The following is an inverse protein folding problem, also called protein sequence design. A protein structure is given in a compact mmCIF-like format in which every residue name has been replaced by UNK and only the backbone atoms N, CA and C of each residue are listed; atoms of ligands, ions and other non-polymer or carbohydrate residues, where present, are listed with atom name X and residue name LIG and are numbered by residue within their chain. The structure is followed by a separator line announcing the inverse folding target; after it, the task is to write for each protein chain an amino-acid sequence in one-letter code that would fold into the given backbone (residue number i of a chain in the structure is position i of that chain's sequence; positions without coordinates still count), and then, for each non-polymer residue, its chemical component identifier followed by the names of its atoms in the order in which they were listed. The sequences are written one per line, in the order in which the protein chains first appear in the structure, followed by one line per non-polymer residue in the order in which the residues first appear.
data_IF_580116434512
#
_entry.id   IF_580116434512
#
_cell.length_a   1.000
_cell.length_b   1.000
_cell.length_c   1.000
_cell.angle_alpha   90.00
_cell.angle_beta   90.00
_cell.angle_gamma   90.00
#
_symmetry.space_group_name_H-M   'P 1'
#
loop_
_entity.id
_entity.type
_entity.pdbx_description
1 polymer ?
#
# COMPACT_ATOMS: atom_id res chain seq x y z
N UNK A 1 11.81 -3.63 -9.02
CA UNK A 1 11.40 -2.36 -9.15
C UNK A 1 12.86 -1.65 -8.20
N UNK A 2 13.44 -0.66 -8.45
CA UNK A 2 14.73 0.08 -7.57
C UNK A 2 13.82 1.63 -7.60
N UNK A 3 14.06 1.76 -6.24
CA UNK A 3 13.60 3.55 -6.14
C UNK A 3 14.90 4.34 -6.32
N UNK A 4 14.78 5.21 -7.46
CA UNK A 4 15.52 6.16 -7.68
C UNK A 4 15.59 7.52 -6.79
N UNK A 5 17.21 7.69 -6.63
CA UNK A 5 17.29 9.08 -6.14
C UNK A 5 16.28 10.39 -7.46
N UNK A 6 15.92 11.11 -6.33
CA UNK A 6 15.65 12.65 -6.82
C UNK A 6 16.60 13.22 -7.32
N UNK A 7 17.47 13.37 -6.60
CA UNK A 7 19.03 13.92 -7.37
C UNK A 7 19.97 12.99 -7.04
N UNK A 8 21.03 12.55 -8.01
CA UNK A 8 22.59 11.93 -7.59
C UNK A 8 23.44 12.80 -6.44
N UNK A 9 23.89 11.54 -5.80
CA UNK A 9 24.64 12.53 -4.74
C UNK A 9 26.24 11.78 -5.66
N UNK A 10 27.42 12.71 -4.98
CA UNK A 10 28.74 12.86 -5.19
C UNK A 10 29.60 12.24 -4.27
N UNK A 11 30.15 10.56 -4.43
CA UNK A 11 30.66 10.09 -3.69
C UNK A 11 32.32 10.63 -3.68
N UNK A 12 32.05 12.03 -2.89
CA UNK A 12 33.66 12.78 -2.99
C UNK A 12 33.33 13.39 -1.68
N UNK A 13 34.89 13.57 -0.57
CA UNK A 13 35.38 14.28 0.51
C UNK A 13 35.09 13.15 1.29
N UNK A 14 34.97 13.50 2.39
CA UNK A 14 34.40 12.76 3.90
C UNK A 14 33.65 11.91 3.90
N UNK A 15 34.02 10.70 4.13
CA UNK A 15 32.48 9.46 4.03
C UNK A 15 31.51 9.86 4.78
N UNK A 16 31.77 10.13 6.14
CA UNK A 16 30.68 10.71 6.73
C UNK A 16 29.91 11.81 6.24
N UNK A 17 30.02 12.39 5.61
CA UNK A 17 29.16 13.91 4.69
C UNK A 17 28.88 13.15 3.58
N UNK A 18 28.85 12.79 2.41
CA UNK A 18 28.41 12.30 1.49
C UNK A 18 27.75 11.04 1.45
N UNK A 19 27.91 10.37 2.74
CA UNK A 19 26.56 9.31 3.22
C UNK A 19 25.39 9.89 3.99
N UNK A 20 25.88 10.89 4.89
CA UNK A 20 24.87 11.77 5.22
C UNK A 20 23.98 12.24 4.21
N UNK A 21 24.78 12.84 3.26
CA UNK A 21 23.58 13.33 1.82
C UNK A 21 22.95 12.37 1.30
N UNK A 22 23.24 11.11 1.04
CA UNK A 22 22.86 10.51 0.07
C UNK A 22 21.63 10.02 1.35
N UNK A 23 21.78 9.60 2.63
CA UNK A 23 20.62 9.09 3.40
C UNK A 23 19.95 10.14 3.18
N UNK A 24 19.49 11.40 3.12
CA UNK A 24 18.76 12.53 3.37
C UNK A 24 18.29 12.61 2.01
N UNK A 25 19.23 12.76 0.88
CA UNK A 25 18.50 11.88 -0.44
C UNK A 25 17.38 10.66 -0.98
N UNK A 26 18.08 9.73 -0.20
CA UNK A 26 17.29 8.12 -0.07
C UNK A 26 15.60 8.21 0.49
N UNK A 27 16.15 9.43 1.93
CA UNK A 27 14.57 9.92 2.53
C UNK A 27 13.39 10.69 1.75
N UNK A 28 14.14 11.47 1.39
CA UNK A 28 13.40 12.66 0.41
C UNK A 28 12.94 11.73 -0.76
N UNK A 29 13.23 11.15 -1.65
CA UNK A 29 12.86 10.16 -2.81
C UNK A 29 12.15 9.52 -2.65
N UNK A 30 12.09 8.47 -1.45
CA UNK A 30 11.21 7.79 -0.91
C UNK A 30 10.11 8.15 -0.58
N UNK A 31 9.92 9.58 0.36
CA UNK A 31 8.98 10.08 0.41
C UNK A 31 7.93 10.82 -0.53
N UNK A 32 8.65 11.10 -1.66
CA UNK A 32 7.95 11.50 -2.94
C UNK A 32 7.44 10.61 -3.77
N UNK A 33 8.12 9.22 -3.66
CA UNK A 33 7.63 7.95 -3.91
C UNK A 33 5.88 7.59 -3.40
N UNK A 34 6.45 7.96 -1.96
CA UNK A 34 4.98 7.75 -1.36
C UNK A 34 3.65 8.59 -1.60
N UNK A 35 4.05 9.62 -1.66
CA UNK A 35 3.12 10.71 -1.97
C UNK A 35 2.51 10.62 -3.02
N UNK A 36 3.43 9.79 -3.98
CA UNK A 36 2.69 9.44 -5.36
C UNK A 36 1.47 8.58 -5.23
N UNK A 37 2.14 7.10 -4.26
CA UNK A 37 1.05 6.63 -4.27
C UNK A 37 0.04 7.05 -3.41
N UNK A 38 -0.05 7.20 -2.28
CA UNK A 38 -1.11 8.39 -1.69
C UNK A 38 -1.88 8.89 -2.68
N UNK A 39 -1.60 9.63 -3.96
CA UNK A 39 -2.12 10.11 -4.70
C UNK A 39 -3.16 9.34 -5.73
N UNK A 40 -2.36 8.03 -5.95
CA UNK A 40 -2.73 7.10 -6.89
C UNK A 40 -3.64 6.27 -6.11
N UNK A 41 -3.88 6.42 -4.74
CA UNK A 41 -5.24 5.10 -4.04
C UNK A 41 -6.28 6.14 -3.48
N UNK A 42 -6.03 7.99 -4.05
CA UNK A 42 -7.11 8.55 -3.64
C UNK A 42 -7.77 8.73 -4.92
N UNK A 43 -7.57 8.50 -6.03
CA UNK A 43 -7.57 8.96 -7.49
C UNK A 43 -9.17 8.03 -7.52
N UNK A 44 -10.76 8.38 -8.66
CA UNK A 44 -11.55 7.79 -8.42
C UNK A 44 -11.78 6.52 -9.38
N UNK A 45 -10.28 6.69 -10.42
CA UNK A 45 -10.06 5.93 -11.33
C UNK A 45 -9.12 4.51 -10.75
N UNK A 46 -8.72 4.28 -9.35
CA UNK A 46 -7.64 3.70 -9.11
C UNK A 46 -8.16 2.08 -9.11
N UNK A 47 -7.00 1.32 -9.78
CA UNK A 47 -7.42 -0.33 -10.12
C UNK A 47 -5.62 -0.81 -9.31
N UNK A 48 -6.57 -1.72 -8.56
CA UNK A 48 -5.44 -2.27 -7.60
C UNK A 48 -4.45 -2.92 -8.27
N UNK A 49 -4.43 -3.37 -9.53
CA UNK A 49 -3.46 -4.34 -10.27
C UNK A 49 -2.26 -3.25 -10.79
N UNK A 50 -2.64 -2.11 -10.84
CA UNK A 50 -2.42 -1.04 -12.10
C UNK A 50 -1.57 -0.61 -10.94
N UNK A 51 -1.82 -0.52 -9.86
CA UNK A 51 -1.22 0.53 -8.50
C UNK A 51 -0.08 -0.80 -8.13
N UNK A 52 -0.12 -1.43 -7.56
CA UNK A 52 0.70 -2.64 -7.46
C UNK A 52 1.88 -3.03 -8.47
N UNK A 53 1.64 -2.58 -9.62
CA UNK A 53 2.48 -3.27 -10.53
C UNK A 53 3.13 -1.80 -10.93
N UNK A 54 3.23 -0.31 -10.82
CA UNK A 54 3.34 0.85 -10.83
C UNK A 54 4.64 0.94 -10.10
N UNK A 55 4.27 0.63 -8.92
CA UNK A 55 5.39 1.07 -6.94
C UNK A 55 5.94 -0.25 -6.82
N UNK A 56 6.56 -0.03 -6.25
CA UNK A 56 8.09 -0.79 -5.36
C UNK A 56 7.03 -1.81 -4.59
N UNK A 57 7.25 -3.00 -4.30
CA UNK A 57 6.44 -3.96 -2.96
C UNK A 57 6.16 -3.43 -1.65
N UNK A 58 7.02 -2.17 -1.42
CA UNK A 58 6.59 -2.43 0.12
C UNK A 58 5.92 -0.57 0.06
N UNK A 59 6.07 -0.27 -1.17
CA UNK A 59 5.40 1.30 -1.28
C UNK A 59 3.93 0.57 -2.01
N UNK A 60 3.41 -0.23 -2.28
CA UNK A 60 2.39 -0.58 -2.49
C UNK A 60 1.93 -1.34 -1.46
N UNK A 61 2.69 -1.67 -0.81
CA UNK A 61 2.41 -2.81 1.08
C UNK A 61 1.66 -1.53 1.51
N UNK A 62 2.29 -0.55 1.63
CA UNK A 62 1.65 0.75 2.29
C UNK A 62 0.98 1.51 1.95
N UNK A 63 0.34 2.01 0.51
CA UNK A 63 -0.36 2.24 -0.32
C UNK A 63 -1.66 1.63 -0.03
N UNK A 64 -1.54 -0.19 -0.18
CA UNK A 64 -2.86 -0.25 0.42
C UNK A 64 -3.10 -0.14 1.81
N UNK A 65 -2.29 -0.22 2.84
CA UNK A 65 -2.40 0.13 4.19
C UNK A 65 -3.11 1.15 4.36
N UNK A 66 -2.78 2.36 3.70
CA UNK A 66 -3.51 3.67 3.93
C UNK A 66 -4.79 3.63 3.18
N UNK A 67 -5.09 2.93 2.66
CA UNK A 67 -6.27 2.85 1.54
C UNK A 67 -7.26 1.94 3.52
N UNK A 68 -6.74 0.95 3.52
CA UNK A 68 -7.26 0.22 4.42
C UNK A 68 -7.91 1.01 5.75
N UNK A 69 -6.85 2.08 6.19
CA UNK A 69 -7.24 2.92 7.43
C UNK A 69 -8.10 3.90 6.97
N UNK A 70 -7.81 4.42 5.47
CA UNK A 70 -8.36 5.60 5.60
C UNK A 70 -10.16 5.07 5.37
N UNK A 71 -10.29 3.99 4.59
CA UNK A 71 -12.20 3.51 4.28
C UNK A 71 -12.48 2.87 5.71
N UNK A 72 -11.78 2.43 6.50
CA UNK A 72 -12.10 1.76 7.89
C UNK A 72 -12.71 3.21 8.81
N UNK A 73 -11.62 4.11 8.67
CA UNK A 73 -11.98 5.55 9.54
C UNK A 73 -13.46 5.83 9.12
N UNK A 74 -13.25 6.19 7.76
CA UNK A 74 -14.45 6.92 6.91
C UNK A 74 -15.34 5.98 7.10
N UNK A 75 -15.76 4.33 7.74
CA UNK A 75 -16.93 3.94 7.72
C UNK A 75 -17.49 4.01 9.28
N UNK A 76 -16.20 3.60 10.00
CA UNK A 76 -16.67 4.08 11.58
C UNK A 76 -17.11 5.61 11.73
N UNK A 77 -16.93 6.55 11.27
CA UNK A 77 -17.25 7.86 11.39
C UNK A 77 -18.75 7.91 10.98
N UNK A 78 -18.92 7.22 10.05
CA UNK A 78 -20.34 7.39 9.35
C UNK A 78 -21.31 6.42 9.52
N UNK A 79 -20.78 4.97 10.58
CA UNK A 79 -21.71 4.45 10.90
C UNK A 79 -23.24 4.34 11.76
N UNK A 80 -23.32 5.68 12.76
CA UNK A 80 -23.95 5.98 13.22
C UNK A 80 -25.06 5.96 11.89
N UNK A 81 -24.90 7.21 11.29
CA UNK A 81 -26.05 7.82 10.38
C UNK A 81 -26.20 6.52 9.03
N UNK A 82 -25.29 6.30 8.84
CA UNK A 82 -25.01 4.85 7.85
C UNK A 82 -25.13 3.59 8.38
N UNK A 83 -26.22 2.65 7.85
CA UNK A 83 -26.02 1.65 8.73
C UNK A 83 -25.51 0.78 7.90
N UNK A 84 -24.96 0.58 6.53
CA UNK A 84 -24.98 -0.26 5.18
C UNK A 84 -23.56 0.01 5.31
N UNK A 85 -22.92 1.13 5.88
CA UNK A 85 -21.46 1.21 5.37
C UNK A 85 -20.31 0.44 5.77
N UNK A 86 -20.76 0.35 6.91
CA UNK A 86 -19.32 -0.86 7.39
C UNK A 86 -19.98 -2.36 6.72
N UNK A 87 -21.11 -2.81 6.87
CA UNK A 87 -21.17 -3.59 5.72
C UNK A 87 -20.52 -4.02 4.26
N UNK A 88 -20.36 -2.52 3.82
CA UNK A 88 -20.18 -2.34 2.59
C UNK A 88 -18.54 -2.36 2.53
N UNK A 89 -18.01 -1.62 3.05
CA UNK A 89 -16.76 -1.45 3.04
C UNK A 89 -15.70 -3.01 3.85
N UNK A 90 -16.66 -3.49 4.75
CA UNK A 90 -15.76 -4.82 5.03
C UNK A 90 -16.09 -6.05 3.38
N UNK A 91 -17.06 -5.65 2.88
CA UNK A 91 -17.34 -5.94 1.40
C UNK A 91 -15.95 -5.92 0.02
N UNK A 92 -15.73 -4.25 0.27
CA UNK A 92 -14.68 -3.75 -0.31
C UNK A 92 -13.87 -4.55 -0.30
N UNK A 93 -12.98 -4.42 1.49
CA UNK A 93 -11.96 -5.34 1.51
C UNK A 93 -11.75 -6.90 1.69
N UNK A 94 -13.19 -7.62 1.09
CA UNK A 94 -13.01 -9.13 0.54
C UNK A 94 -13.29 -8.71 -0.39
N UNK A 95 -13.37 -7.72 -1.71
CA UNK A 95 -12.91 -8.08 -3.01
C UNK A 95 -11.93 -7.69 -3.68
N UNK A 96 -11.08 -6.93 -2.57
CA UNK A 96 -9.10 -5.98 -2.80
C UNK A 96 -8.87 -7.46 -2.52
N UNK A 97 -9.06 -8.37 -1.33
CA UNK A 97 -8.40 -9.63 -0.97
C UNK A 97 -8.59 -10.91 -2.04
N UNK A 98 -9.72 -10.57 -2.48
CA UNK A 98 -10.12 -11.95 -3.66
C UNK A 98 -9.36 -11.47 -4.92
N UNK A 99 -8.90 -10.33 -4.86
CA UNK A 99 -7.68 -9.85 -6.33
C UNK A 99 -7.00 -9.98 -6.25
N UNK A 100 -5.79 -9.97 -4.48
CA UNK A 100 -4.60 -10.41 -5.05
C UNK A 100 -4.61 -11.85 -4.60
N UNK A 101 -5.36 -12.69 -3.69
CA UNK A 101 -5.92 -14.34 -3.89
C UNK A 101 -5.50 -15.04 -5.54
N UNK A 102 -6.49 -14.38 -6.44
CA UNK A 102 -6.39 -14.56 -7.81
C UNK A 102 -5.15 -14.09 -8.45
N UNK A 103 -4.26 -13.60 -8.33
CA UNK A 103 -3.03 -13.10 -8.75
C UNK A 103 -2.53 -14.44 -8.20
N UNK A 104 -2.15 -15.11 -6.70
CA UNK A 104 -1.73 -16.15 -6.18
C UNK A 104 -1.30 -17.14 -7.16
N UNK A 105 -2.76 -17.58 -7.80
CA UNK A 105 -3.12 -18.82 -9.06
C UNK A 105 -2.30 -18.91 -10.10
N UNK A 106 -1.76 -17.80 -10.61
CA UNK A 106 -1.01 -17.48 -11.90
C UNK A 106 0.72 -17.95 -11.74
N UNK A 107 1.02 -17.74 -12.61
CA UNK A 107 2.56 -18.20 -12.94
C UNK A 107 3.19 -16.80 -13.06
N UNK A 108 3.61 -16.91 -11.49
CA UNK A 108 4.61 -15.80 -10.86
C UNK A 108 6.11 -15.95 -10.93
N UNK A 109 6.70 -14.72 -11.14
CA UNK A 109 8.31 -14.66 -10.94
C UNK A 109 8.47 -14.69 -9.01
N UNK A 110 9.13 -15.41 -8.93
CA UNK A 110 9.58 -15.66 -7.54
C UNK A 110 9.51 -14.47 -6.52
N UNK A 111 9.78 -13.01 -7.18
CA UNK A 111 9.33 -11.83 -6.43
C UNK A 111 8.05 -11.65 -6.26
N UNK A 112 7.93 -11.61 -7.71
CA UNK A 112 6.25 -11.12 -7.67
C UNK A 112 5.10 -12.59 -7.07
N UNK A 113 5.53 -13.59 -5.97
CA UNK A 113 4.69 -14.54 -5.67
C UNK A 113 5.01 -14.02 -4.07
N UNK A 114 6.92 -13.72 -3.88
CA UNK A 114 6.38 -13.03 -1.93
C UNK A 114 5.53 -12.07 -2.22
N UNK A 115 5.95 -11.08 -3.00
CA UNK A 115 4.83 -9.69 -3.12
C UNK A 115 3.43 -9.99 -2.64
N UNK A 116 2.97 -10.99 -3.76
CA UNK A 116 1.62 -11.09 -3.84
C UNK A 116 1.32 -11.70 -2.01
N UNK A 117 1.90 -13.12 -2.12
CA UNK A 117 1.68 -13.52 -0.13
C UNK A 117 1.65 -13.29 0.54
N UNK A 118 2.86 -11.97 0.88
CA UNK A 118 3.26 -10.69 1.83
C UNK A 118 1.63 -10.06 1.79
N UNK A 119 1.14 -9.56 0.70
CA UNK A 119 0.22 -8.44 0.47
C UNK A 119 -1.64 -9.33 1.24
N UNK A 120 -1.19 -10.84 0.73
CA UNK A 120 -2.70 -11.73 1.04
C UNK A 120 -2.62 -11.93 2.81
N UNK A 121 -1.28 -12.08 3.06
CA UNK A 121 -0.97 -12.39 4.53
C UNK A 121 -2.10 -11.21 5.64
N UNK A 122 -1.29 -10.19 5.04
CA UNK A 122 -1.18 -8.90 5.58
C UNK A 122 -2.64 -8.28 5.68
N UNK A 123 -3.66 -8.49 4.33
CA UNK A 123 -4.96 -8.21 4.21
C UNK A 123 -5.73 -9.28 4.85
N UNK A 124 -5.60 -10.35 4.73
CA UNK A 124 -6.76 -11.25 5.84
C UNK A 124 -6.65 -10.49 7.17
N UNK A 125 -5.36 -10.30 7.94
CA UNK A 125 -5.39 -9.89 9.10
C UNK A 125 -6.30 -8.93 9.24
N UNK A 126 -6.08 -7.38 8.20
CA UNK A 126 -6.50 -6.42 8.46
C UNK A 126 -8.28 -6.71 8.47
N UNK A 127 -8.38 -7.21 7.21
CA UNK A 127 -10.29 -7.79 7.17
C UNK A 127 -11.17 -8.74 8.49
N UNK A 128 -9.70 -9.22 9.03
CA UNK A 128 -10.35 -9.93 10.20
C UNK A 128 -10.12 -9.07 11.61
N UNK A 129 -9.93 -7.93 11.60
CA UNK A 129 -9.89 -7.14 12.18
C UNK A 129 -10.99 -6.32 11.79
N UNK A 130 -11.58 -5.80 11.05
CA UNK A 130 -12.85 -5.24 10.31
C UNK A 130 -13.98 -5.58 10.54
N UNK A 131 -13.88 -7.02 10.36
CA UNK A 131 -14.77 -7.93 10.04
C UNK A 131 -15.43 -8.16 11.79
N UNK A 132 -14.86 -8.30 12.78
CA UNK A 132 -14.44 -8.34 14.13
C UNK A 132 -15.68 -6.87 15.17
N UNK A 133 -15.20 -5.78 13.95
CA UNK A 133 -15.55 -4.38 14.22
C UNK A 133 -17.22 -4.35 13.44
N UNK A 134 -17.54 -5.39 12.58
CA UNK A 134 -18.83 -5.16 11.70
C UNK A 134 -19.84 -5.87 12.47
N UNK A 135 -19.38 -6.87 13.21
CA UNK A 135 -19.91 -8.03 13.63
C UNK A 135 -20.13 -6.96 15.56
N UNK A 136 -19.68 -6.43 15.70
CA UNK A 136 -19.82 -5.73 17.12
C UNK A 136 -21.49 -4.61 16.98
#
# INVERSE_FOLDING_TARGET
MRLQLDHPVMARGPVELWLGELQMQQQSSLHSVIKAADLQINDSGFQLLTFLNQFQAQVGLLGIQMLWTRDSEEALRNAKDDKKIMPTTNQKFLDLLNTLISQTTHDLTKFDRIKFETLVTIHVHQRDIFDDLVSR
#
